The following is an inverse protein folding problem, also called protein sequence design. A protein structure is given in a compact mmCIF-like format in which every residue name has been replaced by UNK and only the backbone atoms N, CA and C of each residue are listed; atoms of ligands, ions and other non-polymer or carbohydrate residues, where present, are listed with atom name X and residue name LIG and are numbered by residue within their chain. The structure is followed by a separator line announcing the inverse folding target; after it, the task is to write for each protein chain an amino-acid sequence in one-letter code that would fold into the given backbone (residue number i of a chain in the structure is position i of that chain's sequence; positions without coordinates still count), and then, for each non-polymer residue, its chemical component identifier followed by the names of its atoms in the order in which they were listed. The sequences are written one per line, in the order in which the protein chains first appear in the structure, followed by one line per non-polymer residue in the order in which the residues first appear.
data_IF_851104996650
#
_entry.id   IF_851104996650
#
_cell.length_a   1.000
_cell.length_b   1.000
_cell.length_c   1.000
_cell.angle_alpha   90.00
_cell.angle_beta   90.00
_cell.angle_gamma   90.00
#
_symmetry.space_group_name_H-M   'P 1'
#
loop_
_entity.id
_entity.type
_entity.pdbx_description
1 polymer ?
#
# COMPACT_ATOMS: atom_id res chain seq x y z
N UNK A 1 -33.83 12.17 4.63
CA UNK A 1 -33.27 13.52 4.49
C UNK A 1 -32.36 12.90 2.97
N UNK A 2 -32.62 13.52 1.77
CA UNK A 2 -31.73 13.40 0.88
C UNK A 2 -30.06 13.54 1.59
N UNK A 3 -29.58 12.84 1.58
CA UNK A 3 -28.01 12.36 2.05
C UNK A 3 -27.13 13.39 0.93
N UNK A 4 -26.36 14.30 1.46
CA UNK A 4 -25.26 14.48 0.08
C UNK A 4 -24.89 13.54 -1.01
N UNK A 5 -24.87 13.83 -2.21
CA UNK A 5 -24.16 12.96 -3.38
C UNK A 5 -22.50 12.48 -2.53
N UNK A 6 -22.16 13.34 -2.03
CA UNK A 6 -20.80 12.45 -1.56
C UNK A 6 -20.46 12.07 -0.17
N UNK A 7 -21.97 11.95 0.52
CA UNK A 7 -21.57 11.31 1.73
C UNK A 7 -22.14 9.72 1.16
N UNK A 8 -23.34 9.79 -0.02
CA UNK A 8 -23.43 8.59 -0.59
C UNK A 8 -22.32 7.76 -1.09
N UNK A 9 -21.91 8.10 -1.90
CA UNK A 9 -20.52 7.14 -2.38
C UNK A 9 -19.66 7.41 -1.61
N UNK A 10 -19.29 8.46 -0.58
CA UNK A 10 -18.01 7.68 0.44
C UNK A 10 -18.21 6.64 0.90
N UNK A 11 -19.70 6.46 1.28
CA UNK A 11 -20.69 5.37 1.97
C UNK A 11 -20.13 4.00 1.46
N UNK A 12 -20.68 4.34 0.16
CA UNK A 12 -20.94 2.98 -1.18
C UNK A 12 -19.71 2.55 -1.32
N UNK A 13 -18.72 3.38 -1.60
CA UNK A 13 -17.10 2.72 -1.62
C UNK A 13 -15.97 2.77 -0.37
N UNK A 14 -16.66 2.60 0.56
CA UNK A 14 -16.17 2.07 1.72
C UNK A 14 -15.16 3.88 2.46
N UNK A 15 -15.39 4.73 2.30
CA UNK A 15 -14.15 5.79 2.66
C UNK A 15 -13.13 5.04 1.95
N UNK A 16 -13.10 5.04 0.91
CA UNK A 16 -12.02 4.43 0.20
C UNK A 16 -11.62 5.94 -1.22
N UNK A 17 -10.96 6.36 -1.80
CA UNK A 17 -10.69 6.90 -3.31
C UNK A 17 -10.73 6.14 -4.28
N UNK A 18 -11.55 6.47 -5.19
CA UNK A 18 -12.30 5.34 -6.31
C UNK A 18 -10.88 5.40 -6.79
N UNK A 19 -9.98 5.99 -7.26
CA UNK A 19 -8.60 6.20 -7.96
C UNK A 19 -7.57 5.31 -7.30
N UNK A 20 -7.14 5.90 -6.19
CA UNK A 20 -6.11 5.36 -5.34
C UNK A 20 -5.93 4.56 -4.47
N UNK A 21 -7.49 4.27 -3.91
CA UNK A 21 -7.87 3.33 -3.27
C UNK A 21 -7.30 3.50 -1.82
N UNK A 22 -6.83 4.50 -1.35
CA UNK A 22 -6.48 5.34 0.09
C UNK A 22 -7.63 5.95 0.87
N UNK A 23 -7.60 5.40 2.14
CA UNK A 23 -8.23 6.27 2.72
C UNK A 23 -8.83 7.95 2.69
N UNK A 24 -9.62 8.12 2.01
CA UNK A 24 -10.49 9.46 1.99
C UNK A 24 -11.38 10.34 3.23
N UNK A 25 -10.28 11.52 3.72
CA UNK A 25 -10.96 11.79 4.93
C UNK A 25 -12.11 12.88 4.12
N UNK A 26 -13.21 13.07 4.54
CA UNK A 26 -14.20 14.01 4.26
C UNK A 26 -13.96 15.54 3.82
N UNK A 27 -12.62 15.66 4.24
CA UNK A 27 -12.23 17.22 4.27
C UNK A 27 -11.36 17.38 2.39
N UNK A 28 -10.72 16.22 1.61
CA UNK A 28 -9.92 16.17 0.82
C UNK A 28 -11.10 15.37 -0.27
N UNK A 29 -12.22 14.74 0.18
CA UNK A 29 -13.22 14.64 -0.65
C UNK A 29 -13.94 15.28 -1.80
N UNK A 30 -13.62 14.40 -3.18
CA UNK A 30 -14.50 15.52 -4.18
C UNK A 30 -14.80 14.69 -4.65
N UNK A 31 -16.38 14.87 -5.47
CA UNK A 31 -17.42 14.08 -6.47
C UNK A 31 -16.80 14.43 -7.65
N UNK A 32 -16.31 13.52 -7.94
CA UNK A 32 -15.59 13.25 -9.76
C UNK A 32 -16.52 12.40 -10.34
N UNK A 33 -16.53 13.15 -11.86
CA UNK A 33 -17.32 12.47 -13.26
C UNK A 33 -16.90 11.37 -13.73
N UNK A 34 -17.17 10.05 -13.82
CA UNK A 34 -16.15 9.19 -14.85
C UNK A 34 -16.16 9.86 -16.19
N UNK A 35 -17.35 10.02 -17.29
CA UNK A 35 -17.78 11.21 -17.85
C UNK A 35 -17.66 12.13 -17.80
N UNK A 36 -17.05 13.42 -18.19
CA UNK A 36 -16.81 14.83 -17.74
C UNK A 36 -18.53 15.28 -18.38
N UNK A 37 -19.07 16.06 -17.50
CA UNK A 37 -20.30 17.10 -17.91
C UNK A 37 -20.02 17.98 -19.03
N UNK A 38 -19.11 18.25 -19.19
CA UNK A 38 -18.83 19.13 -20.91
C UNK A 38 -18.31 18.19 -21.91
N UNK A 39 -18.20 16.44 -22.05
CA UNK A 39 -18.44 15.48 -22.78
C UNK A 39 -19.80 14.72 -22.77
N UNK A 40 -20.82 15.63 -21.91
CA UNK A 40 -22.37 14.60 -21.43
C UNK A 40 -22.45 13.99 -20.65
N UNK A 41 -21.63 13.61 -20.29
CA UNK A 41 -21.79 13.04 -18.74
C UNK A 41 -22.82 13.62 -17.40
N UNK A 42 -23.79 12.82 -17.02
CA UNK A 42 -25.14 12.97 -16.23
C UNK A 42 -24.25 12.96 -14.78
N UNK A 43 -25.43 13.80 -13.89
CA UNK A 43 -24.53 14.18 -12.31
C UNK A 43 -25.48 12.86 -11.54
N UNK A 44 -25.72 11.91 -12.04
CA UNK A 44 -26.16 10.84 -11.16
C UNK A 44 -24.98 9.63 -10.36
N UNK A 45 -25.32 8.71 -9.95
CA UNK A 45 -24.34 7.85 -9.10
C UNK A 45 -24.10 7.07 -9.97
N UNK A 46 -24.38 6.24 -10.90
CA UNK A 46 -23.85 5.63 -12.07
C UNK A 46 -22.49 6.39 -12.91
N UNK A 47 -22.26 7.48 -13.13
CA UNK A 47 -21.56 8.42 -13.27
C UNK A 47 -20.25 9.10 -12.23
N UNK A 48 -20.59 9.51 -11.29
CA UNK A 48 -20.09 9.90 -10.14
C UNK A 48 -19.71 9.01 -9.39
N UNK A 49 -18.15 9.54 -8.61
CA UNK A 49 -17.00 8.68 -7.81
C UNK A 49 -16.81 9.41 -6.53
N UNK A 50 -16.72 8.86 -5.63
CA UNK A 50 -15.63 9.86 -4.74
C UNK A 50 -14.22 9.80 -4.50
N UNK A 51 -13.68 10.72 -5.02
CA UNK A 51 -11.84 10.72 -5.22
C UNK A 51 -11.11 11.80 -4.36
N UNK A 52 -9.95 11.65 -4.12
CA UNK A 52 -9.36 13.16 -3.69
C UNK A 52 -9.24 14.35 -4.73
N UNK A 53 -9.50 15.13 -3.99
CA UNK A 53 -9.48 16.93 -4.82
C UNK A 53 -8.57 16.94 -5.76
N UNK A 54 -7.41 16.52 -5.37
CA UNK A 54 -6.14 16.70 -6.18
C UNK A 54 -6.33 15.88 -7.52
N UNK A 55 -6.61 14.62 -7.46
CA UNK A 55 -7.09 13.79 -8.41
C UNK A 55 -8.44 13.98 -9.37
N UNK A 56 -9.38 14.89 -8.58
CA UNK A 56 -10.25 15.72 -9.41
C UNK A 56 -9.97 16.72 -10.25
N UNK A 57 -8.83 17.27 -9.75
CA UNK A 57 -8.37 18.79 -10.49
C UNK A 57 -7.24 18.30 -11.49
N UNK A 58 -7.22 17.20 -11.25
CA UNK A 58 -6.13 16.85 -12.66
C UNK A 58 -7.08 16.05 -14.14
N UNK A 59 -7.91 14.92 -13.47
CA UNK A 59 -9.04 14.00 -13.97
C UNK A 59 -10.00 14.85 -14.81
N UNK A 60 -10.77 16.02 -14.14
CA UNK A 60 -11.98 16.53 -13.85
C UNK A 60 -12.46 17.28 -15.46
N UNK A 61 -11.36 17.41 -16.09
CA UNK A 61 -11.69 18.17 -17.77
C UNK A 61 -11.03 17.04 -18.67
N UNK A 62 -10.41 16.09 -17.85
CA UNK A 62 -10.23 14.82 -19.30
C UNK A 62 -10.98 14.31 -19.51
N UNK A 63 -11.48 13.38 -20.84
CA UNK A 63 -11.76 12.32 -21.59
C UNK A 63 -11.51 11.27 -20.99
N UNK A 64 -12.56 10.19 -21.03
CA UNK A 64 -12.73 8.94 -20.32
C UNK A 64 -11.49 8.29 -20.94
N UNK A 65 -10.69 8.67 -22.54
CA UNK A 65 -9.13 8.11 -22.57
C UNK A 65 -8.52 8.35 -22.05
N UNK A 66 -8.39 9.50 -21.81
CA UNK A 66 -7.15 10.43 -21.02
C UNK A 66 -7.17 9.61 -19.96
N UNK A 67 -8.27 9.83 -18.88
CA UNK A 67 -8.19 8.79 -17.41
C UNK A 67 -8.01 7.73 -17.14
N UNK A 68 -8.26 7.24 -18.48
CA UNK A 68 -8.16 5.47 -18.27
C UNK A 68 -6.59 5.40 -18.90
N UNK A 69 -5.81 6.30 -19.56
CA UNK A 69 -4.49 6.09 -19.54
C UNK A 69 -3.37 6.58 -19.01
N UNK A 70 -4.02 7.19 -18.12
CA UNK A 70 -3.39 7.39 -17.07
C UNK A 70 -3.03 6.59 -15.87
N UNK A 71 -4.74 6.00 -15.63
CA UNK A 71 -4.64 4.84 -14.87
C UNK A 71 -3.68 3.27 -15.34
N UNK A 72 -3.69 3.47 -16.51
CA UNK A 72 -3.09 2.10 -17.19
C UNK A 72 -1.55 2.76 -17.15
N UNK A 73 -1.19 3.80 -17.10
CA UNK A 73 0.52 4.35 -17.22
C UNK A 73 1.12 3.79 -15.98
N UNK A 74 0.10 4.24 -15.00
CA UNK A 74 0.70 3.77 -13.43
C UNK A 74 0.42 2.31 -13.08
N UNK A 75 -0.26 1.29 -13.84
CA UNK A 75 -0.27 -0.16 -14.11
C UNK A 75 -1.05 -0.57 -12.64
N UNK A 76 -2.14 0.35 -12.93
CA UNK A 76 -3.02 0.47 -11.48
C UNK A 76 -2.67 0.44 -10.64
N UNK A 77 -1.44 1.18 -9.88
CA UNK A 77 -0.71 1.53 -8.79
C UNK A 77 -1.10 2.97 -8.65
N UNK A 78 -2.51 3.54 -9.24
CA UNK A 78 -2.64 4.92 -9.03
C UNK A 78 -2.28 5.37 -7.86
N UNK A 79 -1.19 6.74 -7.58
CA UNK A 79 -1.18 7.74 -6.45
C UNK A 79 -1.53 8.83 -7.00
N UNK A 80 -2.11 9.28 -5.82
CA UNK A 80 -2.49 10.21 -6.16
C UNK A 80 -1.52 11.35 -5.87
N UNK A 81 -1.50 12.91 -6.53
CA UNK A 81 -0.31 13.70 -6.99
C UNK A 81 0.34 14.61 -5.67
N UNK A 82 -0.98 14.98 -4.84
CA UNK A 82 -1.04 15.53 -3.49
C UNK A 82 -1.19 14.43 -2.30
N UNK A 83 0.35 13.39 -2.63
CA UNK A 83 0.70 12.39 -1.95
C UNK A 83 0.70 11.97 -0.24
N UNK A 84 0.00 12.93 0.19
CA UNK A 84 -0.22 13.50 1.40
C UNK A 84 -1.51 13.78 2.04
N UNK A 85 -2.56 12.82 2.29
CA UNK A 85 -3.11 13.44 3.53
C UNK A 85 -2.53 13.88 4.91
N UNK A 86 -1.80 15.09 4.77
CA UNK A 86 -1.12 15.51 5.93
C UNK A 86 -2.28 16.38 6.09
N UNK A 87 -3.00 16.73 7.22
CA UNK A 87 -3.25 16.16 8.69
C UNK A 87 -4.15 16.39 9.53
N UNK A 88 -4.93 15.41 9.66
CA UNK A 88 -5.72 15.54 10.83
C UNK A 88 -6.70 13.96 10.97
N UNK A 89 -5.83 13.19 11.74
CA UNK A 89 -6.94 12.24 12.38
C UNK A 89 -7.41 12.76 13.52
N UNK A 90 -8.86 13.24 13.20
CA UNK A 90 -9.81 13.05 14.25
C UNK A 90 -10.09 11.54 14.90
N UNK A 91 -9.62 11.86 16.34
CA UNK A 91 -9.82 10.53 16.88
C UNK A 91 -10.55 9.72 16.72
N UNK A 92 -9.90 8.37 16.99
CA UNK A 92 -10.45 7.34 17.65
C UNK A 92 -9.15 6.64 18.83
N UNK A 93 -9.50 6.78 19.50
CA UNK A 93 -8.30 6.31 20.67
C UNK A 93 -7.36 4.83 20.50
N UNK A 94 -6.48 4.85 20.62
CA UNK A 94 -5.44 3.43 21.14
C UNK A 94 -4.30 4.11 20.91
N UNK A 95 -3.52 4.75 21.89
CA UNK A 95 -2.21 4.77 22.18
C UNK A 95 -0.92 4.59 21.25
N UNK A 96 -0.42 5.56 21.25
CA UNK A 96 0.58 6.12 20.77
C UNK A 96 1.86 4.70 21.47
N UNK A 97 3.17 4.68 21.13
CA UNK A 97 3.61 5.66 20.37
C UNK A 97 5.23 5.20 18.99
N UNK A 98 4.70 6.77 18.61
CA UNK A 98 6.31 7.26 17.93
C UNK A 98 7.61 6.45 17.13
N UNK A 99 7.47 6.42 16.18
CA UNK A 99 8.58 6.88 14.91
C UNK A 99 10.04 5.80 14.74
N UNK A 100 10.43 5.83 13.76
CA UNK A 100 10.66 6.57 12.58
C UNK A 100 10.66 5.65 11.31
N UNK A 101 10.33 6.16 10.20
CA UNK A 101 9.86 5.87 8.33
C UNK A 101 11.05 4.68 7.89
N UNK A 102 12.06 5.04 8.92
CA UNK A 102 12.99 3.83 7.85
C UNK A 102 12.81 2.62 8.39
N UNK A 103 12.02 1.96 9.33
CA UNK A 103 11.73 0.97 9.72
C UNK A 103 10.23 0.15 8.98
N UNK A 104 9.74 1.25 8.32
CA UNK A 104 8.47 0.08 7.06
C UNK A 104 9.13 -0.24 5.82
N UNK A 105 10.37 0.00 5.59
CA UNK A 105 10.78 -0.63 4.57
C UNK A 105 11.58 -2.22 4.60
N UNK A 106 12.37 -2.09 5.98
CA UNK A 106 12.83 -3.20 6.90
C UNK A 106 11.66 -4.11 7.00
N UNK A 107 10.48 -3.66 7.61
CA UNK A 107 9.67 -4.61 7.89
C UNK A 107 8.99 -5.25 6.98
N UNK A 108 8.57 -4.48 6.04
CA UNK A 108 8.21 -5.49 4.31
C UNK A 108 9.20 -5.56 3.58
N UNK A 109 10.37 -5.49 3.37
CA UNK A 109 11.52 -6.49 3.38
C UNK A 109 11.26 -8.05 4.07
N UNK A 110 11.17 -7.78 5.97
CA UNK A 110 11.35 -8.97 6.46
C UNK A 110 9.98 -9.65 6.55
N UNK A 111 8.41 -9.27 5.82
CA UNK A 111 7.53 -9.57 5.87
C UNK A 111 7.35 -10.58 4.23
N UNK A 112 8.36 -10.15 3.78
CA UNK A 112 8.41 -10.76 2.49
C UNK A 112 9.29 -11.88 1.94
N UNK A 113 10.50 -11.93 3.49
CA UNK A 113 11.11 -13.00 3.63
C UNK A 113 10.42 -13.86 4.11
N UNK A 114 9.50 -13.93 5.57
CA UNK A 114 8.92 -14.60 5.88
C UNK A 114 7.87 -15.19 5.35
N UNK A 115 7.21 -14.96 4.56
CA UNK A 115 6.20 -15.23 3.56
C UNK A 115 7.14 -16.28 2.20
N UNK A 116 8.18 -15.63 1.83
CA UNK A 116 9.06 -16.87 1.09
C UNK A 116 9.35 -17.99 1.57
N UNK A 117 10.05 -18.10 2.68
CA UNK A 117 10.22 -19.15 3.83
C UNK A 117 9.00 -19.54 4.23
N UNK A 118 7.35 -19.38 4.22
CA UNK A 118 6.55 -20.06 4.31
C UNK A 118 6.25 -20.82 3.25
N UNK A 119 6.13 -20.22 2.23
CA UNK A 119 5.81 -20.43 1.20
C UNK A 119 6.86 -22.66 0.55
N UNK A 120 8.19 -22.61 1.17
CA UNK A 120 9.13 -22.85 0.61
C UNK A 120 8.52 -24.30 1.70
N UNK A 121 8.17 -24.18 2.65
CA UNK A 121 7.72 -25.27 3.68
C UNK A 121 8.88 -26.55 4.07
N UNK A 122 8.70 -27.73 3.18
CA UNK A 122 10.19 -28.24 3.69
C UNK A 122 10.87 -28.43 3.00
N UNK A 123 11.14 -27.24 2.00
CA UNK A 123 12.50 -26.62 1.18
C UNK A 123 13.20 -25.51 2.25
N UNK A 124 12.85 -25.27 2.78
CA UNK A 124 13.23 -24.52 3.64
C UNK A 124 14.74 -24.35 3.81
N UNK A 125 15.62 -23.50 4.08
CA UNK A 125 17.42 -23.61 3.94
C UNK A 125 17.36 -23.78 5.12
N UNK A 126 18.40 -25.00 5.15
CA UNK A 126 19.22 -25.70 6.73
C UNK A 126 20.12 -25.06 7.19
N UNK A 127 20.67 -24.34 6.33
CA UNK A 127 22.38 -23.84 6.55
C UNK A 127 22.09 -22.27 6.52
N UNK A 128 22.86 -21.53 7.34
CA UNK A 128 23.50 -20.09 7.03
C UNK A 128 23.87 -19.41 6.07
N UNK A 129 24.34 -20.29 5.26
CA UNK A 129 24.54 -20.24 4.08
C UNK A 129 23.90 -19.97 2.75
N UNK A 130 22.95 -20.71 3.07
CA UNK A 130 21.91 -21.19 2.16
C UNK A 130 20.70 -20.31 2.57
N UNK A 131 20.34 -19.83 3.86
CA UNK A 131 19.44 -18.32 4.24
C UNK A 131 19.89 -17.27 3.41
N UNK A 132 21.03 -17.30 3.86
CA UNK A 132 21.82 -15.68 3.09
C UNK A 132 21.84 -15.48 1.89
N UNK A 133 21.82 -16.91 0.79
CA UNK A 133 21.82 -16.84 -0.87
C UNK A 133 20.56 -16.31 -1.16
N UNK A 134 19.54 -17.18 -0.15
CA UNK A 134 17.79 -17.43 -0.07
C UNK A 134 17.24 -16.14 -0.57
N UNK A 135 17.85 -15.08 1.15
CA UNK A 135 17.14 -13.77 1.11
C UNK A 135 17.54 -12.89 -0.08
N UNK A 136 19.18 -12.90 -0.43
CA UNK A 136 19.92 -12.30 -1.23
C UNK A 136 18.95 -12.28 -3.16
N UNK A 137 19.11 -13.41 -3.05
CA UNK A 137 18.09 -13.63 -4.31
C UNK A 137 17.01 -13.11 -4.18
N UNK A 138 15.76 -12.99 -3.24
CA UNK A 138 14.42 -11.95 -3.00
C UNK A 138 14.73 -10.66 -3.54
N UNK A 139 15.66 -10.07 -3.53
CA UNK A 139 15.96 -8.50 -3.74
C UNK A 139 16.77 -7.99 -4.94
N UNK A 140 15.61 -7.84 -6.15
CA UNK A 140 16.48 -7.68 -7.38
C UNK A 140 16.97 -6.18 -7.33
N UNK A 141 17.67 -5.71 -6.15
CA UNK A 141 18.21 -4.14 -6.41
C UNK A 141 19.52 -4.86 -5.48
N UNK A 142 20.04 -6.03 -5.69
CA UNK A 142 20.87 -6.13 -4.43
C UNK A 142 20.95 -6.08 -3.03
N UNK A 143 21.29 -6.58 -2.10
CA UNK A 143 21.14 -6.06 -0.25
C UNK A 143 22.66 -6.08 -0.12
N UNK A 144 23.39 -5.26 0.59
CA UNK A 144 24.89 -5.04 1.54
C UNK A 144 24.13 -6.32 2.26
N UNK A 145 26.00 -7.07 2.51
CA UNK A 145 26.09 -7.92 3.16
C UNK A 145 25.78 -7.77 4.69
N UNK A 146 26.49 -6.33 5.10
CA UNK A 146 25.56 -5.82 6.48
C UNK A 146 24.23 -5.92 6.63
N UNK A 147 23.38 -5.17 5.69
CA UNK A 147 21.86 -5.78 5.13
C UNK A 147 21.33 -7.12 5.62
N UNK A 148 21.95 -7.61 5.22
CA UNK A 148 21.38 -9.14 5.30
C UNK A 148 21.61 -10.18 6.94
N UNK A 149 23.01 -9.38 6.93
CA UNK A 149 23.15 -9.90 8.33
C UNK A 149 22.12 -8.96 9.31
N UNK A 150 21.56 -8.11 9.07
CA UNK A 150 20.65 -7.42 10.03
C UNK A 150 19.31 -7.59 10.07
N UNK A 151 18.94 -8.42 8.70
CA UNK A 151 17.67 -8.95 8.37
C UNK A 151 17.87 -10.21 9.48
N UNK A 152 18.80 -11.36 9.01
CA UNK A 152 18.71 -12.24 9.80
C UNK A 152 18.59 -12.42 11.44
N UNK A 153 19.52 -11.10 11.78
CA UNK A 153 19.36 -10.97 13.60
C UNK A 153 18.09 -10.61 13.36
N UNK A 154 17.20 -9.61 12.63
CA UNK A 154 15.60 -9.13 12.99
C UNK A 154 14.64 -10.42 13.00
N UNK A 155 14.81 -11.79 11.59
CA UNK A 155 14.42 -12.72 12.11
C UNK A 155 14.69 -13.89 13.69
N UNK A 156 15.45 -13.62 14.11
CA UNK A 156 15.74 -14.57 15.50
C UNK A 156 15.52 -13.34 16.06
N UNK A 157 15.47 -12.47 16.33
CA UNK A 157 14.64 -11.38 17.66
C UNK A 157 13.36 -11.80 17.48
N UNK A 158 12.68 -11.75 16.48
CA UNK A 158 11.11 -12.02 16.66
C UNK A 158 10.77 -13.49 16.90
N UNK A 159 11.71 -14.46 16.97
CA UNK A 159 11.47 -15.82 17.34
C UNK A 159 10.92 -16.32 16.37
N UNK A 160 11.15 -16.24 14.84
CA UNK A 160 10.89 -16.87 13.10
C UNK A 160 11.90 -17.65 13.10
N UNK A 161 13.05 -17.68 13.38
CA UNK A 161 14.36 -18.35 13.35
C UNK A 161 15.04 -18.74 14.39
N UNK A 162 15.48 -20.04 14.78
CA UNK A 162 16.64 -20.06 15.81
C UNK A 162 17.98 -20.50 14.97
N UNK A 163 19.13 -19.95 14.97
CA UNK A 163 19.83 -20.82 14.37
C UNK A 163 21.01 -21.12 15.48
N UNK A 164 21.35 -22.50 15.52
CA UNK A 164 22.24 -23.07 16.46
C UNK A 164 23.69 -23.32 15.23
N UNK A 165 25.14 -23.32 15.68
CA UNK A 165 25.99 -23.69 15.19
C UNK A 165 25.95 -24.07 13.91
N UNK A 166 25.00 -25.31 13.90
CA UNK A 166 25.45 -26.32 12.70
C UNK A 166 24.19 -26.24 12.02
N UNK A 167 22.87 -25.89 12.46
CA UNK A 167 21.51 -25.88 12.19
C UNK A 167 20.30 -25.01 12.21
N UNK A 168 19.72 -24.66 10.99
CA UNK A 168 18.67 -23.26 11.33
C UNK A 168 16.68 -24.08 11.70
N UNK A 169 16.43 -23.89 12.78
CA UNK A 169 14.71 -23.98 12.85
C UNK A 169 14.34 -23.13 12.77
N UNK A 170 13.10 -23.53 12.20
CA UNK A 170 11.98 -22.08 11.94
C UNK A 170 10.54 -22.23 12.45
N UNK A 171 10.10 -21.33 13.34
CA UNK A 171 8.95 -21.39 14.14
C UNK A 171 8.38 -20.24 13.36
N UNK A 172 7.75 -20.78 12.03
CA UNK A 172 7.26 -19.83 10.99
C UNK A 172 5.70 -20.40 11.12
#
# INVERSE_FOLDING_TARGET
MPTKPLDRLMFAQGSLCFFCRQPLPKAEASVEHLLASANGGSNNDENCVACCKSVNALLGSMSLKEKFQVVLNQKGQFKCPNGTGSIKAVAQPKLTPKAPAAAKSKEDQLALVVANLKQRGNSKPRTLKTLTSTIASLFPKGLSEAELIVLIQQLQSRGKVVISEKEITYAL
#
